data_IF_971868254773
#
_entry.id   IF_971868254773
#
_cell.length_a   1.000
_cell.length_b   1.000
_cell.length_c   1.000
_cell.angle_alpha   90.00
_cell.angle_beta   90.00
_cell.angle_gamma   90.00
#
_symmetry.space_group_name_H-M   'P 1'
#
loop_
_entity.id
_entity.type
_entity.pdbx_description
1 polymer ?
#
# COMPACT_ATOMS: atom_id res chain seq x y z
N UNK A 1 7.14 -49.70 -24.06
CA UNK A 1 5.91 -49.15 -24.84
C UNK A 1 6.05 -47.28 -24.22
N UNK A 2 5.86 -46.51 -26.14
CA UNK A 2 6.11 -45.19 -25.50
C UNK A 2 4.24 -44.73 -25.28
N UNK A 3 4.23 -43.97 -24.47
CA UNK A 3 3.35 -43.02 -24.12
C UNK A 3 3.40 -41.95 -24.73
N UNK A 4 2.33 -40.94 -25.52
CA UNK A 4 2.38 -40.62 -26.20
C UNK A 4 2.07 -38.82 -25.52
N UNK A 5 2.66 -38.09 -26.04
CA UNK A 5 2.80 -36.33 -25.70
C UNK A 5 1.76 -35.78 -26.50
N UNK A 6 0.55 -35.56 -25.54
CA UNK A 6 -0.64 -34.23 -26.23
C UNK A 6 -0.02 -32.71 -26.20
N UNK A 7 -0.34 -32.38 -26.83
CA UNK A 7 0.23 -30.44 -27.13
C UNK A 7 -1.34 -30.07 -26.46
N UNK A 8 -1.23 -28.82 -26.17
CA UNK A 8 -2.15 -28.17 -25.59
C UNK A 8 -3.30 -27.68 -26.17
N UNK A 9 -4.49 -27.81 -26.06
CA UNK A 9 -5.49 -27.08 -25.95
C UNK A 9 -5.54 -25.58 -26.42
N UNK A 10 -5.19 -25.23 -27.12
CA UNK A 10 -5.81 -23.68 -26.93
C UNK A 10 -7.27 -22.62 -26.36
N UNK A 11 -6.90 -21.90 -25.80
CA UNK A 11 -8.41 -21.02 -25.95
C UNK A 11 -9.22 -21.28 -24.43
N UNK A 12 -8.44 -20.52 -23.50
CA UNK A 12 -9.10 -19.42 -22.36
C UNK A 12 -8.65 -18.53 -22.38
N UNK A 13 -9.20 -17.42 -22.88
CA UNK A 13 -8.90 -16.28 -22.71
C UNK A 13 -9.41 -15.61 -21.08
N UNK A 14 -8.06 -16.16 -20.15
CA UNK A 14 -7.42 -15.85 -18.90
C UNK A 14 -7.51 -13.87 -19.03
N UNK A 15 -8.86 -13.20 -18.42
CA UNK A 15 -9.02 -11.92 -18.38
C UNK A 15 -8.03 -11.40 -17.21
N UNK A 16 -6.95 -11.43 -17.32
CA UNK A 16 -6.08 -10.65 -16.57
C UNK A 16 -6.67 -9.62 -16.34
N UNK A 17 -7.03 -9.89 -14.69
CA UNK A 17 -7.67 -8.80 -13.80
C UNK A 17 -6.65 -7.90 -13.90
N UNK A 18 -6.71 -6.67 -14.79
CA UNK A 18 -5.91 -5.76 -14.48
C UNK A 18 -6.33 -4.38 -13.52
N UNK A 19 -5.67 -5.15 -12.14
CA UNK A 19 -5.85 -4.00 -11.09
C UNK A 19 -4.89 -2.80 -11.47
N UNK A 20 -5.92 -1.98 -12.05
CA UNK A 20 -5.55 -0.71 -12.58
C UNK A 20 -6.91 0.43 -13.12
N UNK A 21 -7.80 -0.71 -12.95
CA UNK A 21 -9.23 0.35 -13.44
C UNK A 21 -9.21 1.42 -12.40
N UNK A 22 -8.85 2.97 -13.19
CA UNK A 22 -9.43 3.72 -12.83
C UNK A 22 -10.98 3.57 -12.51
N UNK A 23 -11.15 4.00 -11.23
CA UNK A 23 -12.34 3.51 -10.31
C UNK A 23 -13.57 4.58 -11.02
N UNK A 24 -13.60 4.22 -11.86
CA UNK A 24 -15.56 4.38 -11.99
C UNK A 24 -16.14 4.73 -10.96
N UNK A 25 -16.79 5.77 -10.64
CA UNK A 25 -17.46 6.14 -9.63
C UNK A 25 -18.18 5.43 -9.10
N UNK A 26 -18.14 4.36 -8.05
CA UNK A 26 -18.98 3.25 -7.46
C UNK A 26 -18.67 3.11 -5.75
N UNK A 27 -19.75 3.56 -5.54
CA UNK A 27 -19.82 3.16 -3.39
C UNK A 27 -19.15 4.63 -2.90
N UNK A 28 -18.97 5.88 -3.18
CA UNK A 28 -18.72 6.68 -1.89
C UNK A 28 -19.21 6.71 -0.56
N UNK A 29 -18.91 6.11 0.20
CA UNK A 29 -19.32 5.87 1.87
C UNK A 29 -19.47 7.23 2.24
N UNK A 30 -20.18 7.46 3.53
CA UNK A 30 -20.15 8.38 4.14
C UNK A 30 -18.98 8.66 4.83
N UNK A 31 -18.16 9.80 5.11
CA UNK A 31 -17.76 9.94 5.94
C UNK A 31 -17.89 10.36 7.65
N UNK A 32 -16.67 9.37 8.53
CA UNK A 32 -17.80 9.23 9.73
C UNK A 32 -16.63 10.62 10.37
N UNK A 33 -17.09 10.95 11.13
CA UNK A 33 -16.12 12.08 11.99
C UNK A 33 -14.98 11.81 12.50
N UNK A 34 -13.90 11.92 12.58
CA UNK A 34 -12.33 11.59 13.33
C UNK A 34 -12.42 12.57 14.49
N UNK A 35 -11.61 11.55 14.89
CA UNK A 35 -10.95 12.50 16.28
C UNK A 35 -10.00 13.78 15.70
N UNK A 36 -10.61 14.53 17.00
CA UNK A 36 -9.73 16.08 16.93
C UNK A 36 -8.70 15.71 16.09
N UNK A 37 -8.08 16.74 15.16
CA UNK A 37 -6.71 16.86 15.04
C UNK A 37 -5.50 17.05 16.25
N UNK A 38 -4.15 16.38 16.06
CA UNK A 38 -3.12 16.36 16.85
C UNK A 38 -2.14 17.32 16.32
N UNK A 39 -1.61 17.85 16.76
CA UNK A 39 -0.31 18.99 16.12
C UNK A 39 0.59 17.91 16.01
N UNK A 40 0.88 17.21 17.01
CA UNK A 40 1.70 16.19 16.86
C UNK A 40 1.36 15.00 16.42
N UNK A 41 2.43 14.38 15.50
CA UNK A 41 2.15 13.44 14.27
C UNK A 41 2.00 13.45 12.84
N UNK A 42 1.68 12.51 11.83
CA UNK A 42 2.01 12.66 10.71
C UNK A 42 0.64 12.76 9.82
N UNK A 43 -0.33 13.08 10.55
CA UNK A 43 -1.79 13.38 9.68
C UNK A 43 -2.06 14.64 10.39
N UNK A 44 -2.92 15.36 9.49
CA UNK A 44 -2.88 16.88 9.06
C UNK A 44 -4.44 17.08 8.19
N UNK A 45 -5.16 18.13 9.14
CA UNK A 45 -6.79 18.16 8.68
C UNK A 45 -6.47 19.48 7.83
N UNK A 46 -7.00 19.20 6.50
CA UNK A 46 -7.61 20.61 6.23
C UNK A 46 -9.16 20.61 5.28
N UNK A 47 -9.59 21.97 5.80
CA UNK A 47 -10.99 21.73 4.99
C UNK A 47 -10.50 22.15 3.62
N UNK A 48 -9.95 23.28 3.37
CA UNK A 48 -9.52 23.78 1.97
C UNK A 48 -7.98 23.95 1.56
N UNK A 49 -7.45 23.56 0.75
CA UNK A 49 -6.41 24.02 -0.13
C UNK A 49 -6.22 24.76 -1.70
N UNK A 50 -7.20 25.79 -1.98
CA UNK A 50 -7.77 26.34 -2.97
C UNK A 50 -6.66 27.42 -3.42
N UNK A 51 -5.60 27.63 -3.69
CA UNK A 51 -5.19 28.95 -4.64
C UNK A 51 -4.16 29.24 -3.60
N UNK A 52 -3.29 28.60 -2.56
CA UNK A 52 -2.55 29.40 -1.53
C UNK A 52 -1.95 30.81 -2.48
N UNK A 53 -1.29 31.71 -1.54
CA UNK A 53 -0.63 32.76 -2.70
C UNK A 53 0.95 31.93 -2.42
N UNK A 54 2.02 32.03 -3.26
CA UNK A 54 3.03 31.49 -2.93
C UNK A 54 3.74 31.97 -1.52
N UNK A 55 3.55 32.73 -0.75
CA UNK A 55 4.42 33.06 0.18
C UNK A 55 3.15 31.78 1.61
N UNK A 56 1.78 31.53 1.33
CA UNK A 56 1.23 30.40 2.37
C UNK A 56 1.77 28.91 1.73
N UNK A 57 1.92 28.54 0.13
CA UNK A 57 2.14 27.31 -0.25
C UNK A 57 3.65 27.31 -0.24
N UNK A 58 5.13 27.95 0.49
CA UNK A 58 6.23 27.75 1.09
C UNK A 58 5.57 27.58 2.31
N UNK A 59 4.82 28.25 3.21
CA UNK A 59 4.63 27.68 4.49
C UNK A 59 4.31 26.17 4.38
N UNK A 60 3.10 26.25 3.93
CA UNK A 60 2.54 24.60 3.62
C UNK A 60 3.49 23.73 3.44
N UNK A 61 4.31 23.76 2.32
CA UNK A 61 5.15 22.97 2.11
C UNK A 61 6.29 22.57 3.19
N UNK A 62 6.71 24.13 4.36
CA UNK A 62 7.42 23.57 5.19
C UNK A 62 6.72 22.96 6.02
N UNK A 63 5.35 22.58 6.29
CA UNK A 63 4.39 22.16 7.27
C UNK A 63 4.73 20.49 6.77
N UNK A 64 4.45 20.14 5.40
CA UNK A 64 4.33 18.90 4.77
C UNK A 64 5.83 18.29 5.05
N UNK A 65 6.91 19.12 4.74
CA UNK A 65 8.34 18.30 5.04
C UNK A 65 7.94 17.86 6.37
N UNK A 66 7.54 18.63 7.50
CA UNK A 66 7.53 18.29 9.00
C UNK A 66 6.78 16.90 9.26
N UNK A 67 5.74 17.09 8.36
CA UNK A 67 4.62 15.88 8.62
C UNK A 67 5.22 14.57 8.14
N UNK A 68 6.29 14.47 7.30
CA UNK A 68 6.73 13.58 6.21
C UNK A 68 8.02 13.07 7.41
N UNK A 69 8.63 13.65 7.75
CA UNK A 69 9.89 13.76 8.65
C UNK A 69 9.14 13.15 9.74
N UNK A 70 8.07 13.40 10.60
CA UNK A 70 7.44 12.69 11.87
C UNK A 70 6.78 11.15 11.37
N UNK A 71 6.75 11.32 10.18
CA UNK A 71 5.70 10.14 9.91
C UNK A 71 6.87 9.05 8.66
N UNK A 72 8.55 8.87 9.47
CA UNK A 72 9.13 8.42 8.19
C UNK A 72 8.89 8.36 6.98
N UNK A 73 8.54 9.16 6.33
CA UNK A 73 8.50 9.53 5.24
C UNK A 73 7.11 9.41 4.61
N UNK A 74 6.46 9.25 5.68
CA UNK A 74 4.99 9.15 4.87
C UNK A 74 3.95 10.30 5.93
N UNK A 75 3.43 10.82 4.80
CA UNK A 75 2.36 12.22 5.55
C UNK A 75 0.40 11.86 5.28
N UNK A 76 -0.24 11.63 5.83
CA UNK A 76 -1.33 11.77 5.38
C UNK A 76 -2.19 13.16 5.66
N UNK A 77 -3.29 13.46 4.68
CA UNK A 77 -3.83 14.81 4.34
C UNK A 77 -5.31 14.06 4.38
N UNK A 78 -6.23 14.59 5.27
CA UNK A 78 -7.87 14.55 5.17
C UNK A 78 -8.32 16.26 4.57
N UNK A 79 -8.74 15.69 3.49
CA UNK A 79 -9.18 17.19 2.84
C UNK A 79 -10.93 17.06 2.56
N UNK A 80 -11.45 18.19 3.18
CA UNK A 80 -12.73 18.52 3.87
C UNK A 80 -13.07 17.79 4.55
N UNK A 81 -12.24 17.49 5.97
CA UNK A 81 -12.29 17.84 7.30
C UNK A 81 -11.88 18.85 7.66
N UNK A 82 -12.86 19.85 8.92
CA UNK A 82 -12.36 20.57 9.69
C UNK A 82 -11.28 19.93 11.24
N UNK A 83 -10.96 20.97 11.63
CA UNK A 83 -9.86 20.61 12.72
C UNK A 83 -10.23 19.82 13.80
N UNK A 84 -11.47 19.32 14.17
CA UNK A 84 -12.31 18.79 15.11
C UNK A 84 -12.74 17.48 14.52
N UNK A 85 -12.52 17.30 13.49
CA UNK A 85 -12.55 15.76 12.62
C UNK A 85 -13.88 16.22 11.97
N UNK A 86 -14.93 17.03 11.87
CA UNK A 86 -15.89 16.87 11.35
C UNK A 86 -15.90 17.35 9.76
N UNK A 87 -16.80 16.05 8.74
CA UNK A 87 -16.71 15.92 7.51
C UNK A 87 -17.29 16.90 7.15
N UNK A 88 -17.29 17.60 6.59
CA UNK A 88 -17.93 18.77 5.81
C UNK A 88 -18.06 18.64 4.22
N UNK A 89 -17.02 18.02 3.94
CA UNK A 89 -16.50 18.21 2.26
C UNK A 89 -16.45 19.15 1.59
N UNK A 90 -15.94 19.12 0.50
CA UNK A 90 -15.55 20.04 -0.96
C UNK A 90 -16.81 19.83 -1.88
N UNK A 91 -17.06 20.63 -2.84
CA UNK A 91 -17.33 20.37 -4.01
C UNK A 91 -15.91 19.65 -4.84
N UNK A 92 -16.47 19.29 -6.15
CA UNK A 92 -15.94 18.24 -7.15
C UNK A 92 -14.54 19.64 -7.51
N UNK A 93 -15.02 20.70 -8.15
CA UNK A 93 -13.94 21.29 -8.40
C UNK A 93 -12.76 21.81 -7.17
N UNK A 94 -13.68 22.43 -6.05
CA UNK A 94 -13.05 22.71 -5.25
C UNK A 94 -11.66 21.37 -4.54
N UNK A 95 -12.25 20.34 -4.38
CA UNK A 95 -11.27 18.80 -3.70
C UNK A 95 -10.28 19.21 -5.41
N UNK A 96 -10.40 19.11 -6.83
CA UNK A 96 -9.68 19.22 -7.60
C UNK A 96 -8.17 19.77 -7.47
N UNK A 97 -8.97 21.28 -7.35
CA UNK A 97 -8.03 22.50 -6.94
C UNK A 97 -6.66 22.13 -5.75
N UNK A 98 -7.86 22.01 -4.69
CA UNK A 98 -7.41 21.41 -3.52
C UNK A 98 -6.04 20.41 -3.34
N UNK A 99 -6.06 19.38 -4.10
CA UNK A 99 -5.29 17.99 -4.94
C UNK A 99 -3.95 18.54 -5.59
N UNK A 100 -4.44 19.17 -7.01
CA UNK A 100 -3.53 20.31 -7.25
C UNK A 100 -2.52 20.88 -6.42
N UNK A 101 -3.37 21.96 -5.96
CA UNK A 101 -2.56 22.22 -4.78
C UNK A 101 -0.99 21.44 -3.74
N UNK A 102 -2.05 20.32 -3.51
CA UNK A 102 -1.06 19.37 -2.24
C UNK A 102 -0.01 18.60 -3.22
N UNK A 103 -0.77 18.27 -4.79
CA UNK A 103 0.69 17.95 -5.73
C UNK A 103 1.80 18.81 -6.08
N UNK A 104 1.55 20.61 -6.24
CA UNK A 104 2.42 20.75 -5.88
C UNK A 104 3.52 21.42 -4.97
N UNK A 105 2.85 21.29 -4.05
CA UNK A 105 3.34 20.79 -2.91
C UNK A 105 4.08 19.08 -2.37
N UNK A 106 3.90 18.27 -3.03
CA UNK A 106 4.70 16.67 -3.08
C UNK A 106 5.59 17.43 -4.41
N UNK A 107 5.77 17.66 -5.35
CA UNK A 107 6.48 18.13 -6.18
C UNK A 107 7.92 19.05 -5.81
N UNK A 108 7.62 19.71 -5.08
CA UNK A 108 8.69 20.38 -4.37
C UNK A 108 9.30 19.47 -3.20
N UNK A 109 8.89 18.54 -3.28
CA UNK A 109 9.64 17.65 -1.82
C UNK A 109 10.15 16.40 -2.31
N UNK A 110 9.97 16.44 -3.62
CA UNK A 110 10.47 15.09 -4.33
C UNK A 110 9.64 13.53 -3.76
N UNK A 111 8.01 14.28 -3.54
CA UNK A 111 6.97 13.08 -2.94
C UNK A 111 6.25 12.80 -3.81
N UNK A 112 5.18 11.91 -3.77
CA UNK A 112 4.77 11.36 -4.42
C UNK A 112 2.96 11.13 -3.57
N UNK A 113 2.18 11.82 -4.47
CA UNK A 113 0.56 11.88 -4.22
C UNK A 113 -0.75 10.76 -4.55
N UNK A 114 -1.28 10.15 -3.17
CA UNK A 114 -1.92 8.96 -3.81
C UNK A 114 -3.26 9.69 -2.97
N UNK A 115 -4.72 9.09 -3.86
CA UNK A 115 -5.97 9.83 -2.99
C UNK A 115 -6.00 8.15 -2.57
N UNK A 116 -6.04 7.43 -1.45
CA UNK A 116 -6.50 6.71 -0.79
C UNK A 116 -7.96 6.17 -1.16
N UNK A 117 -8.17 7.06 -0.43
CA UNK A 117 -10.43 7.15 -0.24
C UNK A 117 -10.71 8.77 -0.63
N UNK A 118 -12.02 8.03 -1.10
CA UNK A 118 -12.99 9.20 -1.09
C UNK A 118 -13.66 9.17 -0.69
N UNK A 119 -14.69 10.11 0.12
CA UNK A 119 -16.16 9.75 1.07
C UNK A 119 -17.11 10.65 1.09
N UNK A 120 -18.09 10.62 1.47
CA UNK A 120 -19.12 11.92 1.46
C UNK A 120 -19.42 12.43 2.41
N UNK A 121 -18.84 13.81 2.68
CA UNK A 121 -19.22 14.44 3.88
C UNK A 121 -20.71 14.91 3.84
N UNK A 122 -20.99 16.40 4.89
CA UNK A 122 -21.82 16.71 4.98
C UNK A 122 -22.59 17.48 3.28
N UNK A 123 -21.86 18.67 2.91
CA UNK A 123 -21.61 19.26 2.12
C UNK A 123 -21.27 18.92 0.54
N UNK A 124 -20.17 17.82 0.63
CA UNK A 124 -19.76 17.49 -0.43
C UNK A 124 -18.92 16.16 -0.42
N UNK A 125 -17.87 16.67 -0.82
CA UNK A 125 -16.61 14.97 -1.16
C UNK A 125 -15.65 15.20 0.09
N UNK A 126 -15.12 14.40 0.83
CA UNK A 126 -13.75 14.33 1.61
C UNK A 126 -12.60 12.87 0.78
N UNK A 127 -11.45 13.57 0.94
CA UNK A 127 -10.56 12.45 0.56
C UNK A 127 -9.78 12.56 1.54
N UNK A 128 -9.31 11.40 1.64
CA UNK A 128 -8.21 10.67 2.47
C UNK A 128 -6.95 10.61 1.63
N UNK A 129 -5.72 11.05 1.89
CA UNK A 129 -4.88 11.34 0.69
C UNK A 129 -3.38 11.12 1.33
N UNK A 130 -2.29 10.03 0.56
CA UNK A 130 -1.55 10.05 1.32
C UNK A 130 -0.06 10.63 0.57
N UNK A 131 0.72 11.09 0.96
CA UNK A 131 2.28 11.54 0.67
C UNK A 131 3.04 11.24 1.13
N UNK A 132 3.62 10.46 0.19
CA UNK A 132 4.89 9.87 0.34
C UNK A 132 6.18 9.68 0.38
N UNK A 133 7.02 10.45 0.73
CA UNK A 133 8.50 10.74 0.22
C UNK A 133 8.92 9.91 -0.66
N UNK A 134 9.75 10.13 -2.18
CA UNK A 134 10.95 8.93 -2.60
C UNK A 134 11.70 9.44 -1.84
N UNK A 135 12.46 8.37 -0.80
CA UNK A 135 13.26 8.41 -0.18
C UNK A 135 14.70 8.42 -1.06
N UNK A 136 15.65 9.12 -0.53
CA UNK A 136 16.82 8.78 -0.98
C UNK A 136 17.19 7.02 -0.51
N UNK A 137 18.08 6.04 -1.11
CA UNK A 137 18.57 4.85 -1.34
C UNK A 137 18.64 4.56 0.27
N UNK A 138 19.40 5.73 1.13
CA UNK A 138 19.87 5.46 2.73
C UNK A 138 18.78 4.90 4.01
N UNK A 139 17.60 5.06 3.31
CA UNK A 139 16.46 4.71 4.22
C UNK A 139 15.44 4.39 3.65
N UNK A 140 15.04 3.05 3.97
CA UNK A 140 13.56 2.08 3.10
C UNK A 140 13.26 2.00 4.97
N UNK A 141 12.05 2.60 4.80
CA UNK A 141 10.91 2.20 6.01
C UNK A 141 10.60 0.68 5.87
N UNK A 142 10.97 -0.14 6.71
CA UNK A 142 11.33 -1.41 6.74
C UNK A 142 9.96 -1.85 8.11
N UNK A 143 8.72 -2.17 7.71
CA UNK A 143 7.48 -2.59 8.93
C UNK A 143 7.90 -4.09 9.46
N UNK A 144 7.98 -5.13 9.95
CA UNK A 144 8.13 -6.14 10.77
C UNK A 144 7.10 -6.72 10.86
N UNK A 145 6.38 -7.51 10.09
CA UNK A 145 5.24 -8.22 10.70
C UNK A 145 5.23 -9.57 10.97
N UNK A 146 5.19 -9.95 12.25
CA UNK A 146 4.97 -11.67 13.03
C UNK A 146 3.63 -11.95 12.41
N UNK A 147 3.84 -12.82 12.16
CA UNK A 147 2.31 -13.68 11.86
C UNK A 147 2.64 -15.12 13.21
N UNK A 148 1.48 -15.09 13.99
CA UNK A 148 1.40 -15.81 15.16
C UNK A 148 0.10 -16.30 15.08
N UNK A 149 -0.31 -17.91 15.29
CA UNK A 149 -1.86 -18.33 15.16
C UNK A 149 -1.30 -19.94 15.71
N UNK A 150 -2.46 -20.92 15.75
CA UNK A 150 -2.43 -22.08 15.52
C UNK A 150 -2.36 -22.37 14.72
N UNK A 151 -1.61 -24.15 14.84
CA UNK A 151 -1.58 -25.07 14.02
C UNK A 151 -2.44 -25.19 12.84
N UNK A 152 -1.98 -25.33 11.24
CA UNK A 152 -2.76 -25.39 10.47
C UNK A 152 -4.17 -23.98 9.92
N UNK A 153 -3.69 -23.17 10.62
CA UNK A 153 -4.50 -21.43 10.85
C UNK A 153 -4.33 -21.02 9.79
N UNK A 154 -3.17 -21.43 8.22
CA UNK A 154 -2.96 -21.12 7.02
C UNK A 154 -1.74 -19.85 7.27
N UNK A 155 -1.41 -19.96 8.26
CA UNK A 155 -0.14 -18.17 8.22
C UNK A 155 1.10 -18.30 7.23
N UNK A 156 1.95 -19.93 7.01
CA UNK A 156 2.33 -19.68 5.87
C UNK A 156 1.69 -19.37 4.71
N UNK A 157 0.29 -20.19 4.29
CA UNK A 157 -0.22 -19.90 3.17
C UNK A 157 -0.55 -18.48 2.90
N UNK A 158 -0.87 -17.61 3.87
CA UNK A 158 -1.30 -16.27 3.68
C UNK A 158 0.09 -15.53 3.21
N UNK A 159 1.09 -15.93 4.13
CA UNK A 159 2.93 -15.07 3.46
C UNK A 159 3.02 -15.56 2.43
N UNK A 160 2.82 -16.96 2.01
CA UNK A 160 3.25 -17.64 0.35
C UNK A 160 2.09 -16.71 -0.34
N UNK A 161 0.73 -16.28 -0.86
CA UNK A 161 0.02 -16.19 -1.47
C UNK A 161 0.45 -14.34 -1.48
N UNK A 162 0.81 -13.87 -0.22
CA UNK A 162 0.93 -12.30 -0.16
C UNK A 162 2.42 -12.06 -0.80
N UNK A 163 3.20 -12.70 -0.62
CA UNK A 163 4.98 -12.45 -1.10
C UNK A 163 4.68 -13.20 -2.81
N UNK A 164 3.91 -14.20 -3.15
CA UNK A 164 3.83 -14.51 -4.63
C UNK A 164 2.75 -13.88 -5.64
N UNK A 165 2.23 -13.23 -5.04
CA UNK A 165 0.90 -12.44 -5.76
C UNK A 165 0.01 -14.02 -6.48
N UNK A 166 0.28 -15.07 -5.65
CA UNK A 166 -0.26 -16.45 -6.51
C UNK A 166 -1.33 -16.80 -5.33
N UNK A 167 -2.65 -17.38 -5.64
CA UNK A 167 -3.60 -18.36 -5.01
C UNK A 167 -3.15 -19.36 -4.25
N UNK A 168 -3.54 -19.44 -3.55
CA UNK A 168 -3.41 -21.29 -3.49
C UNK A 168 -4.33 -22.05 -3.86
N UNK A 169 -4.13 -23.38 -4.06
CA UNK A 169 -5.14 -23.97 -4.57
C UNK A 169 -5.99 -25.12 -3.68
N UNK A 170 -5.55 -24.75 -2.42
CA UNK A 170 -6.13 -25.39 -1.62
C UNK A 170 -5.26 -26.82 -0.80
N UNK A 171 -3.83 -27.25 -1.55
CA UNK A 171 -3.06 -28.07 -1.03
C UNK A 171 -1.97 -27.91 -0.76
N UNK A 172 -1.49 -26.32 -0.45
CA UNK A 172 -0.49 -25.75 0.24
C UNK A 172 0.97 -25.33 -0.57
N UNK A 173 0.09 -25.19 -2.11
CA UNK A 173 1.19 -24.63 -3.28
C UNK A 173 1.98 -23.44 -2.53
N UNK A 174 1.14 -22.52 -2.04
CA UNK A 174 1.84 -21.10 -1.48
C UNK A 174 2.40 -20.88 -0.42
N UNK A 175 2.24 -22.03 0.60
CA UNK A 175 3.35 -22.12 1.39
C UNK A 175 4.73 -23.14 1.34
N UNK A 176 4.38 -23.72 0.30
CA UNK A 176 6.03 -24.17 -0.60
C UNK A 176 6.79 -23.42 -0.92
N UNK A 177 6.81 -22.30 -1.11
CA UNK A 177 7.44 -21.26 -1.41
C UNK A 177 8.30 -20.59 -0.04
N UNK A 178 7.48 -21.02 1.37
CA UNK A 178 7.71 -20.50 2.67
C UNK A 178 8.73 -21.56 3.32
N UNK A 179 8.38 -22.68 3.01
CA UNK A 179 9.28 -23.66 3.89
C UNK A 179 10.58 -23.80 3.21
N UNK A 180 11.88 -23.83 4.12
CA UNK A 180 12.98 -23.81 4.57
C UNK A 180 13.67 -25.39 4.01
N UNK A 181 13.34 -26.37 4.65
CA UNK A 181 13.31 -27.70 5.13
C UNK A 181 13.15 -28.55 4.44
N UNK A 182 13.17 -29.58 3.58
CA UNK A 182 13.11 -30.69 2.96
C UNK A 182 11.96 -31.48 4.03
N UNK A 183 11.71 -31.51 5.04
CA UNK A 183 10.81 -32.56 6.50
C UNK A 183 9.80 -31.03 6.38
N UNK A 184 9.79 -30.09 5.98
CA UNK A 184 8.61 -28.95 6.05
C UNK A 184 7.43 -29.20 4.61
N UNK A 185 8.74 -29.66 3.89
CA UNK A 185 7.43 -29.82 2.49
C UNK A 185 6.90 -31.35 2.80
N UNK A 186 7.76 -32.36 3.37
CA UNK A 186 7.12 -33.73 3.44
C UNK A 186 6.11 -33.54 4.54
N UNK A 187 6.49 -33.01 5.58
CA UNK A 187 5.37 -33.06 6.74
C UNK A 187 4.40 -32.22 6.77
N UNK A 188 4.35 -30.90 5.41
CA UNK A 188 3.68 -29.72 4.96
C UNK A 188 3.19 -29.02 6.53
N UNK A 189 4.27 -29.12 7.15
CA UNK A 189 4.41 -28.03 8.48
C UNK A 189 5.50 -27.61 8.61
N UNK A 190 5.73 -26.03 9.19
CA UNK A 190 6.65 -25.10 9.62
C UNK A 190 7.43 -25.89 10.63
N UNK A 191 8.77 -25.80 10.39
CA UNK A 191 9.45 -25.95 11.92
C UNK A 191 10.54 -25.40 12.07
N UNK A 192 10.72 -23.84 11.22
CA UNK A 192 11.82 -23.08 11.71
C UNK A 192 10.46 -21.50 11.25
N UNK A 193 11.46 -20.41 11.86
CA UNK A 193 11.01 -19.24 11.54
C UNK A 193 11.81 -18.99 9.84
N UNK A 194 10.73 -18.77 9.39
CA UNK A 194 11.23 -18.24 8.43
C UNK A 194 10.45 -16.85 7.41
N UNK A 195 11.61 -15.60 7.15
CA UNK A 195 11.62 -14.59 6.49
C UNK A 195 11.11 -14.49 5.13
N UNK A 196 9.92 -13.95 4.93
CA UNK A 196 9.58 -13.10 3.44
C UNK A 196 9.57 -11.67 3.05
N UNK A 197 9.90 -11.26 2.17
CA UNK A 197 10.11 -9.63 2.05
C UNK A 197 9.09 -9.49 1.18
N UNK A 198 8.14 -8.48 0.75
CA UNK A 198 7.44 -7.71 0.07
C UNK A 198 8.07 -6.18 0.13
N UNK A 199 7.85 -6.15 -1.27
CA UNK A 199 8.40 -4.27 -1.55
C UNK A 199 6.97 -3.73 -2.05
N UNK A 200 6.72 -2.44 -1.73
CA UNK A 200 6.14 -1.78 -1.97
C UNK A 200 6.61 -0.30 -2.44
N UNK A 201 5.93 -0.03 -3.98
CA UNK A 201 6.67 1.24 -4.35
C UNK A 201 6.07 2.86 -4.02
N UNK A 202 6.30 3.36 -4.61
CA UNK A 202 6.11 5.21 -4.38
C UNK A 202 4.41 5.07 -4.10
N UNK A 203 3.80 4.47 -5.40
CA UNK A 203 2.56 4.23 -5.75
C UNK A 203 1.84 3.24 -4.02
N UNK A 204 2.39 2.53 -3.99
CA UNK A 204 1.47 1.48 -3.62
C UNK A 204 1.49 0.18 -3.53
N UNK A 205 1.97 -0.01 -5.41
CA UNK A 205 1.71 -1.16 -5.59
C UNK A 205 3.18 -2.09 -5.55
N UNK A 206 2.68 -3.27 -5.17
CA UNK A 206 3.44 -4.61 -5.17
C UNK A 206 4.42 -4.86 -6.28
N UNK A 207 5.94 -4.82 -5.58
CA UNK A 207 7.25 -4.43 -6.28
C UNK A 207 6.86 -6.36 -7.15
N UNK A 208 6.97 -7.17 -6.15
CA UNK A 208 7.17 -8.70 -6.20
C UNK A 208 6.11 -9.76 -7.03
N UNK A 209 5.22 -8.98 -7.88
CA UNK A 209 4.94 -9.78 -8.35
C UNK A 209 5.20 -9.46 -10.34
N UNK A 210 6.18 -8.99 -10.10
CA UNK A 210 6.81 -9.10 -11.91
C UNK A 210 6.94 -10.36 -12.35
N UNK A 211 5.90 -10.49 -13.47
CA UNK A 211 5.51 -11.67 -14.22
C UNK A 211 6.49 -12.69 -14.55
N UNK A 212 7.67 -12.59 -14.80
CA UNK A 212 9.10 -13.25 -15.76
C UNK A 212 9.57 -14.00 -14.15
N UNK A 213 9.95 -13.67 -13.39
CA UNK A 213 10.45 -14.23 -12.21
C UNK A 213 10.58 -13.78 -10.99
N UNK A 214 10.38 -14.37 -9.97
CA UNK A 214 10.88 -14.19 -8.65
C UNK A 214 11.93 -12.93 -8.69
N UNK A 215 11.72 -11.72 -8.13
CA UNK A 215 13.08 -10.62 -7.56
C UNK A 215 13.53 -11.30 -6.56
N UNK A 216 15.03 -11.02 -7.17
CA UNK A 216 15.87 -10.89 -5.44
C UNK A 216 15.29 -10.22 -4.45
N UNK A 217 16.14 -10.56 -3.69
CA UNK A 217 15.45 -9.66 -2.07
C UNK A 217 16.08 -7.93 -2.27
N UNK A 218 17.26 -8.58 -3.11
CA UNK A 218 17.98 -6.96 -3.56
C UNK A 218 17.30 -6.44 -4.28
N UNK A 219 16.96 -6.44 -5.57
CA UNK A 219 15.99 -6.20 -6.17
C UNK A 219 14.43 -5.53 -5.95
N UNK A 220 13.90 -6.01 -4.53
CA UNK A 220 12.72 -5.41 -4.32
C UNK A 220 13.50 -4.13 -3.58
N UNK A 221 14.59 -4.65 -3.01
CA UNK A 221 14.82 -3.47 -1.61
C UNK A 221 15.16 -1.88 -2.57
N UNK A 222 15.94 -2.38 -3.67
CA UNK A 222 16.11 -1.18 -4.73
C UNK A 222 15.25 -0.80 -5.51
N UNK A 223 13.65 -1.14 -5.41
CA UNK A 223 12.62 -0.56 -6.11
C UNK A 223 11.79 -0.05 -5.24
N UNK A 224 11.78 -0.62 -4.00
CA UNK A 224 10.80 -0.22 -3.04
C UNK A 224 11.08 1.11 -2.65
N UNK A 225 9.95 1.96 -2.01
CA UNK A 225 9.92 2.98 -0.95
C UNK A 225 9.78 2.37 0.56
N UNK A 226 8.91 1.65 0.58
CA UNK A 226 8.82 0.84 1.72
C UNK A 226 8.93 -1.13 1.63
N UNK A 227 9.43 -1.51 2.65
CA UNK A 227 9.35 -3.19 2.68
C UNK A 227 8.88 -3.27 3.72
N UNK A 228 8.14 -4.70 3.67
CA UNK A 228 7.35 -5.61 4.31
C UNK A 228 8.12 -6.87 4.65
N UNK A 229 8.64 -6.97 6.01
CA UNK A 229 9.54 -8.56 6.61
C UNK A 229 7.94 -9.20 7.24
N UNK A 230 7.70 -10.26 6.63
CA UNK A 230 7.00 -11.04 7.02
C UNK A 230 8.08 -12.14 8.18
N UNK A 231 7.67 -12.58 9.60
CA UNK A 231 8.41 -13.17 10.41
C UNK A 231 7.50 -14.48 10.43
N UNK A 232 7.42 -15.63 9.48
CA UNK A 232 6.29 -16.58 9.92
C UNK A 232 7.18 -17.74 11.36
N UNK A 233 6.31 -17.68 12.34
CA UNK A 233 6.48 -18.17 13.71
C UNK A 233 6.06 -19.71 13.40
N UNK A 234 6.69 -20.72 13.70
CA UNK A 234 6.67 -21.97 13.04
C UNK A 234 5.36 -22.32 14.33
N UNK A 235 4.33 -23.34 14.06
CA UNK A 235 3.63 -23.79 14.62
C UNK A 235 2.97 -24.87 13.91
#
# INVERSE_FOLDING_TARGET
>A
MAQEWEEPVEGEEVEELRVGKTVSCEMVGLAEALQQEVEEGNCEYKWKLCDPTPERLDKLVSQLKWRIEEGLGEAVYEIGFEDDGTPRGLSDEEMEKSLDTLKQMAAKLDSHVTVVRTSMGKEGKCAEVLVRHIADMRHFMELRIAVIGNVDAGKSTLIGVLTKGKLDNGRGSARMNVFRYRHEAENGRTSAISLQIMGLDAKGDVVNYSSLRDPSWSEIAEKSSKILTFVDLAG
#
